data_IF_981106375890
#
_entry.id   IF_981106375890
#
_cell.length_a   1.000
_cell.length_b   1.000
_cell.length_c   1.000
_cell.angle_alpha   90.00
_cell.angle_beta   90.00
_cell.angle_gamma   90.00
#
_symmetry.space_group_name_H-M   'P 1'
#
loop_
_entity.id
_entity.type
_entity.pdbx_description
1 polymer ?
#
# COMPACT_ATOMS: atom_id res chain seq x y z
N UNK A 1 -13.96 -20.75 -29.36
CA UNK A 1 -13.55 -20.99 -27.76
C UNK A 1 -12.80 -20.07 -27.27
N UNK A 2 -12.85 -19.30 -26.35
CA UNK A 2 -12.42 -18.95 -25.49
C UNK A 2 -10.74 -19.65 -25.08
N UNK A 3 -9.71 -19.38 -25.28
CA UNK A 3 -8.28 -20.26 -24.39
C UNK A 3 -8.97 -20.19 -22.86
N UNK A 4 -9.21 -21.07 -22.23
CA UNK A 4 -9.06 -21.01 -20.56
C UNK A 4 -7.82 -21.52 -19.86
N UNK A 5 -7.73 -20.51 -19.12
CA UNK A 5 -6.03 -20.29 -18.91
C UNK A 5 -5.79 -21.03 -17.43
N UNK A 6 -4.69 -20.85 -16.67
CA UNK A 6 -5.24 -21.60 -15.36
C UNK A 6 -5.31 -20.66 -14.18
N UNK A 7 -4.97 -19.52 -14.45
CA UNK A 7 -4.86 -18.64 -13.42
C UNK A 7 -5.10 -17.44 -14.00
N UNK A 8 -6.30 -16.54 -13.47
CA UNK A 8 -6.90 -15.47 -13.92
C UNK A 8 -6.34 -13.95 -12.82
N UNK A 9 -5.95 -13.42 -12.63
CA UNK A 9 -5.36 -12.55 -11.85
C UNK A 9 -5.68 -11.11 -12.38
N UNK A 10 -6.29 -10.49 -11.44
CA UNK A 10 -7.73 -9.26 -11.87
C UNK A 10 -6.51 -8.14 -11.18
N UNK A 11 -5.98 -7.10 -11.70
CA UNK A 11 -4.80 -5.89 -11.03
C UNK A 11 -3.86 -6.34 -10.99
N UNK A 12 -3.08 -5.07 -11.74
CA UNK A 12 -1.56 -5.22 -12.27
C UNK A 12 -1.01 -4.17 -11.28
N UNK A 13 -1.35 -4.47 -9.94
CA UNK A 13 -0.56 -3.93 -8.97
C UNK A 13 0.52 -4.84 -8.39
N UNK A 14 1.11 -4.33 -7.28
CA UNK A 14 2.10 -5.52 -6.28
C UNK A 14 1.95 -6.50 -6.36
N UNK A 15 0.02 -6.93 -5.55
CA UNK A 15 0.08 -8.01 -5.44
C UNK A 15 -0.26 -9.08 -6.28
N UNK A 16 -1.07 -8.62 -7.19
CA UNK A 16 -1.36 -9.11 -8.40
C UNK A 16 -0.44 -9.94 -9.36
N UNK A 17 0.78 -8.93 -9.64
CA UNK A 17 1.87 -8.98 -10.49
C UNK A 17 2.86 -10.14 -10.10
N UNK A 18 3.69 -9.72 -8.31
CA UNK A 18 3.98 -10.83 -7.43
C UNK A 18 3.16 -12.07 -6.89
N UNK A 19 1.97 -12.30 -7.57
CA UNK A 19 1.13 -13.61 -7.91
C UNK A 19 1.91 -14.30 -9.20
N UNK A 20 1.35 -13.15 -10.59
CA UNK A 20 1.37 -13.48 -11.90
C UNK A 20 2.86 -14.00 -11.76
N UNK A 21 3.77 -13.73 -11.55
CA UNK A 21 5.47 -13.79 -11.72
C UNK A 21 5.43 -15.23 -11.02
N UNK A 22 5.00 -15.10 -9.79
CA UNK A 22 5.36 -16.66 -9.03
C UNK A 22 4.70 -18.12 -10.14
N UNK A 23 3.75 -17.52 -10.02
CA UNK A 23 2.48 -18.71 -10.46
C UNK A 23 3.01 -19.13 -12.38
N UNK A 24 3.44 -18.09 -13.03
CA UNK A 24 4.49 -18.56 -14.52
C UNK A 24 5.16 -18.91 -14.03
N UNK A 25 6.35 -18.88 -13.17
CA UNK A 25 7.83 -18.85 -12.83
C UNK A 25 7.83 -20.51 -12.46
N UNK A 26 6.27 -21.28 -12.09
CA UNK A 26 5.99 -22.98 -12.08
C UNK A 26 5.26 -23.34 -13.08
N UNK A 27 5.41 -22.84 -13.96
CA UNK A 27 4.90 -23.12 -14.97
C UNK A 27 3.33 -23.05 -15.86
N UNK A 28 2.45 -22.19 -14.58
CA UNK A 28 0.82 -22.32 -14.84
C UNK A 28 1.01 -21.11 -16.01
N UNK A 29 -0.43 -21.62 -16.81
CA UNK A 29 -0.66 -20.18 -18.03
C UNK A 29 -1.63 -19.44 -17.27
N UNK A 30 -1.28 -18.48 -17.12
CA UNK A 30 -1.30 -17.09 -16.30
C UNK A 30 -1.96 -15.74 -17.28
N UNK A 31 -3.03 -15.68 -17.40
CA UNK A 31 -3.39 -13.93 -17.81
C UNK A 31 -3.72 -12.95 -16.45
N UNK A 32 -2.63 -12.07 -16.47
CA UNK A 32 -3.15 -10.85 -15.58
C UNK A 32 -3.37 -9.50 -16.26
N UNK A 33 -4.80 -9.17 -16.25
CA UNK A 33 -5.65 -8.03 -16.44
C UNK A 33 -4.95 -6.86 -15.64
N UNK A 34 -4.98 -5.78 -16.29
CA UNK A 34 -4.81 -4.78 -15.69
C UNK A 34 -5.47 -3.42 -16.44
N UNK A 35 -6.27 -2.51 -15.70
CA UNK A 35 -7.02 -1.50 -16.15
C UNK A 35 -5.93 -0.09 -16.82
N UNK A 36 -5.15 0.24 -16.38
CA UNK A 36 -4.04 1.37 -16.78
C UNK A 36 -3.02 0.70 -18.06
N UNK A 37 -2.89 1.17 -19.08
CA UNK A 37 -2.56 0.81 -20.21
C UNK A 37 -0.84 1.01 -20.31
N UNK A 38 -0.26 2.05 -19.13
CA UNK A 38 0.51 2.51 -19.05
C UNK A 38 1.37 2.96 -17.87
N UNK A 39 2.31 3.33 -17.25
CA UNK A 39 2.62 3.71 -15.71
C UNK A 39 2.03 4.63 -15.01
N UNK A 40 1.69 4.32 -14.33
CA UNK A 40 0.92 6.07 -13.37
C UNK A 40 1.19 5.29 -11.87
N UNK A 41 0.62 6.96 -11.37
CA UNK A 41 0.60 6.96 -10.34
C UNK A 41 -0.70 6.24 -9.28
N UNK A 42 -0.60 5.85 -8.13
CA UNK A 42 -1.11 5.76 -7.16
C UNK A 42 -1.03 6.26 -6.08
N UNK A 43 -2.54 6.70 -5.02
CA UNK A 43 -2.96 6.95 -3.79
C UNK A 43 -1.81 5.95 -2.80
N UNK A 44 -0.88 6.37 -2.19
CA UNK A 44 -0.08 5.31 -1.54
C UNK A 44 1.01 6.63 -1.16
N UNK A 45 1.47 5.74 0.36
CA UNK A 45 2.68 6.49 0.94
C UNK A 45 3.83 6.13 0.36
N UNK A 46 4.42 4.98 -1.02
CA UNK A 46 5.22 4.36 -1.17
C UNK A 46 6.40 3.94 -0.06
N UNK A 47 6.27 3.71 0.77
CA UNK A 47 6.92 3.07 1.88
C UNK A 47 7.28 1.56 1.84
N UNK A 48 8.35 1.55 1.62
CA UNK A 48 9.19 -0.23 1.30
C UNK A 48 9.62 -0.25 2.88
N UNK A 49 9.10 -1.39 3.63
CA UNK A 49 10.00 -1.84 4.92
C UNK A 49 10.81 -3.30 4.47
N UNK A 50 11.93 -3.56 5.09
CA UNK A 50 12.88 -4.42 4.77
C UNK A 50 12.18 -5.72 4.79
N UNK A 51 10.67 -5.69 5.38
CA UNK A 51 10.33 -7.03 4.23
C UNK A 51 9.85 -7.42 3.24
N UNK A 52 9.13 -6.02 2.44
CA UNK A 52 8.76 -5.48 1.02
C UNK A 52 9.56 -5.57 0.52
N UNK A 53 11.33 -5.17 0.93
CA UNK A 53 12.55 -5.67 0.00
C UNK A 53 12.92 -6.79 -0.08
N UNK A 54 12.81 -7.48 1.25
CA UNK A 54 12.77 -9.40 1.22
C UNK A 54 12.44 -9.58 0.32
N UNK A 55 11.07 -9.70 -0.09
CA UNK A 55 10.08 -10.48 -0.63
C UNK A 55 10.36 -9.78 -2.35
N UNK A 56 10.72 -8.27 -2.77
CA UNK A 56 11.05 -8.23 -3.89
C UNK A 56 12.59 -9.05 -4.60
N UNK A 57 13.23 -8.87 -3.83
CA UNK A 57 14.74 -9.45 -4.08
C UNK A 57 14.27 -10.59 -4.08
N UNK A 58 13.39 -11.52 -3.77
CA UNK A 58 12.61 -12.87 -3.92
C UNK A 58 12.34 -12.99 -5.07
N UNK A 59 11.50 -11.82 -5.98
CA UNK A 59 10.99 -11.88 -6.95
C UNK A 59 12.35 -11.49 -8.61
N UNK A 60 13.19 -11.33 -8.08
CA UNK A 60 14.66 -10.81 -8.57
C UNK A 60 14.67 -9.34 -9.25
N UNK A 61 14.04 -8.75 -8.13
CA UNK A 61 14.20 -7.56 -8.05
C UNK A 61 14.80 -6.92 -7.41
N UNK A 62 15.42 -6.01 -7.32
CA UNK A 62 16.20 -5.03 -6.38
C UNK A 62 15.67 -3.95 -6.35
N UNK A 63 15.14 -3.06 -5.53
CA UNK A 63 14.25 -1.99 -5.47
C UNK A 63 15.50 -1.00 -5.49
N UNK A 64 16.64 -1.01 -5.09
CA UNK A 64 17.97 0.48 -4.92
C UNK A 64 18.48 0.44 -6.26
N UNK A 65 18.48 -0.50 -7.34
CA UNK A 65 18.78 -0.04 -8.80
C UNK A 65 17.64 0.72 -9.46
N UNK A 66 16.05 0.31 -9.26
CA UNK A 66 15.49 1.07 -9.42
C UNK A 66 15.45 2.71 -8.82
N UNK A 67 16.23 2.89 -7.63
CA UNK A 67 16.63 4.63 -7.32
C UNK A 67 15.72 4.61 -6.38
N UNK A 68 15.32 2.91 -5.73
CA UNK A 68 14.69 4.16 -3.84
C UNK A 68 15.51 4.06 -3.17
N UNK A 69 15.16 5.04 -2.39
CA UNK A 69 15.57 5.92 -1.36
C UNK A 69 15.69 5.39 0.27
N UNK A 70 16.86 5.87 0.82
CA UNK A 70 16.99 5.41 1.79
C UNK A 70 15.92 6.21 3.05
N UNK A 71 15.20 5.28 3.71
CA UNK A 71 14.49 6.24 4.85
C UNK A 71 15.00 5.82 6.18
N UNK A 72 15.60 6.32 6.97
CA UNK A 72 16.07 6.06 8.02
C UNK A 72 15.34 6.73 9.68
N UNK A 73 14.74 7.17 9.28
CA UNK A 73 13.80 8.76 10.59
C UNK A 73 12.58 8.76 9.98
N UNK A 74 11.86 8.44 11.22
CA UNK A 74 10.76 9.34 11.65
C UNK A 74 10.16 10.38 12.26
N UNK A 75 9.54 11.33 11.79
CA UNK A 75 9.24 12.39 12.75
C UNK A 75 7.79 12.31 12.66
N UNK A 76 7.10 13.01 13.63
CA UNK A 76 5.67 13.05 13.91
C UNK A 76 5.88 14.53 14.57
N UNK A 77 4.78 15.27 13.82
CA UNK A 77 4.83 16.70 13.74
C UNK A 77 3.35 17.23 14.37
N UNK A 78 3.01 18.40 15.08
CA UNK A 78 2.22 18.85 15.50
C UNK A 78 1.77 19.55 16.98
N UNK A 79 0.75 20.43 16.38
CA UNK A 79 0.66 21.92 17.75
C UNK A 79 1.76 22.19 17.82
N UNK A 80 2.71 22.61 16.62
CA UNK A 80 3.59 23.69 17.28
C UNK A 80 5.32 22.80 17.72
N UNK A 81 5.09 21.37 17.50
CA UNK A 81 6.25 20.46 18.06
C UNK A 81 6.65 19.22 17.32
N UNK A 82 7.62 18.93 17.43
CA UNK A 82 7.96 17.64 16.48
C UNK A 82 8.87 16.73 17.07
N UNK A 83 8.97 15.66 16.86
CA UNK A 83 9.41 14.20 17.72
C UNK A 83 10.04 13.70 16.47
N UNK A 84 11.12 13.27 16.67
CA UNK A 84 12.34 12.48 15.36
C UNK A 84 13.09 11.47 16.09
N UNK A 85 12.93 9.86 15.41
CA UNK A 85 13.70 9.14 16.05
C UNK A 85 13.95 8.03 14.56
N UNK A 86 15.38 7.30 15.06
CA UNK A 86 15.64 6.34 13.86
C UNK A 86 14.82 5.24 14.08
N UNK A 87 14.51 4.68 12.75
CA UNK A 87 13.36 3.80 12.71
C UNK A 87 14.25 2.38 12.48
N UNK A 88 13.51 1.67 13.91
CA UNK A 88 14.05 0.38 14.37
C UNK A 88 14.51 -1.25 12.95
N UNK A 89 14.18 -0.41 11.99
CA UNK A 89 14.23 -1.20 10.71
C UNK A 89 14.57 -0.37 9.65
N UNK A 90 15.22 -1.40 8.64
CA UNK A 90 15.68 -0.39 7.21
C UNK A 90 14.07 -0.42 6.55
N UNK A 91 13.97 1.06 6.28
CA UNK A 91 13.03 1.30 5.04
C UNK A 91 13.59 2.02 3.82
N UNK A 92 12.53 2.45 3.11
CA UNK A 92 13.35 2.79 1.72
C UNK A 92 11.96 3.30 1.26
N UNK A 93 12.02 3.96 -0.32
CA UNK A 93 10.56 4.98 -0.71
C UNK A 93 11.05 4.52 -2.44
N UNK A 94 10.01 4.30 -2.50
CA UNK A 94 9.88 4.26 -4.11
C UNK A 94 8.84 4.47 -4.88
N UNK A 95 8.26 4.88 -5.68
CA UNK A 95 7.23 5.42 -6.66
C UNK A 95 6.46 4.17 -7.28
N UNK A 96 5.17 4.15 -7.07
CA UNK A 96 4.54 2.75 -7.52
C UNK A 96 4.54 2.92 -9.11
N UNK A 97 4.62 4.20 -9.38
CA UNK A 97 4.75 4.23 -11.08
C UNK A 97 6.36 3.04 -11.21
N UNK A 98 7.13 3.52 -10.85
CA UNK A 98 8.52 3.00 -11.03
C UNK A 98 8.54 1.34 -10.69
N UNK A 99 7.89 1.08 -9.17
CA UNK A 99 7.84 -0.40 -9.23
C UNK A 99 6.83 -1.52 -9.56
N UNK A 100 5.67 -0.35 -9.63
CA UNK A 100 4.73 -1.38 -10.38
C UNK A 100 4.95 -2.27 -11.76
N UNK A 101 5.53 -1.08 -12.57
CA UNK A 101 6.18 -1.43 -13.94
C UNK A 101 7.23 -2.35 -13.82
N UNK A 102 8.11 -2.28 -12.83
CA UNK A 102 9.17 -2.85 -13.11
C UNK A 102 8.32 -4.93 -12.75
N UNK A 103 7.57 -4.57 -11.39
CA UNK A 103 7.09 -5.97 -11.14
C UNK A 103 6.18 -6.59 -12.34
N UNK A 104 5.55 -5.57 -13.53
CA UNK A 104 4.81 -5.97 -14.14
C UNK A 104 6.05 -6.82 -15.83
N UNK A 105 7.23 -6.23 -15.78
CA UNK A 105 8.05 -6.53 -16.99
C UNK A 105 8.37 -7.82 -16.15
N UNK A 106 8.87 -7.91 -14.70
CA UNK A 106 9.28 -9.34 -14.10
C UNK A 106 8.34 -10.39 -14.62
N UNK A 107 6.83 -9.99 -13.97
CA UNK A 107 6.13 -10.97 -14.32
C UNK A 107 5.82 -11.58 -15.68
N UNK A 108 6.13 -10.49 -17.18
CA UNK A 108 5.85 -10.97 -18.25
C UNK A 108 7.36 -12.11 -18.66
N UNK A 109 8.04 -11.29 -18.03
CA UNK A 109 9.79 -12.45 -18.19
C UNK A 109 9.40 -13.63 -17.57
N UNK A 110 8.84 -14.11 -16.51
CA UNK A 110 8.69 -15.33 -16.71
C UNK A 110 7.27 -16.27 -16.98
N UNK A 111 6.83 -15.69 -17.59
CA UNK A 111 6.15 -16.09 -18.92
C UNK A 111 4.61 -15.57 -18.41
N UNK A 112 4.30 -15.15 -17.99
CA UNK A 112 2.97 -14.57 -17.37
C UNK A 112 1.99 -13.43 -18.78
N UNK A 113 1.47 -14.19 -19.15
CA UNK A 113 -0.13 -13.09 -20.54
C UNK A 113 -0.45 -11.60 -19.68
N UNK A 114 0.44 -10.88 -20.39
CA UNK A 114 -0.20 -9.30 -19.44
C UNK A 114 -1.24 -8.41 -20.52
N UNK A 115 -2.30 -8.44 -20.14
CA UNK A 115 -3.61 -7.63 -20.86
C UNK A 115 -3.64 -5.93 -19.95
N UNK A 116 -3.55 -4.99 -20.44
CA UNK A 116 -3.16 -4.07 -20.24
C UNK A 116 -4.35 -2.81 -20.90
N UNK A 117 -4.71 -2.02 -20.32
CA UNK A 117 -5.76 -1.07 -21.15
C UNK A 117 -7.23 -1.90 -21.34
N UNK A 118 -7.74 -2.72 -20.18
CA UNK A 118 -8.84 -3.70 -19.84
C UNK A 118 -9.25 -3.66 -18.34
N UNK A 119 -9.66 -3.35 -18.13
CA UNK A 119 -10.35 -3.24 -16.79
C UNK A 119 -11.30 -4.60 -16.66
N UNK A 120 -11.45 -5.16 -15.52
CA UNK A 120 -12.66 -6.26 -15.16
C UNK A 120 -13.61 -5.42 -14.78
N UNK A 121 -15.24 -5.54 -15.30
CA UNK A 121 -16.35 -5.29 -14.86
C UNK A 121 -17.37 -6.14 -14.23
N UNK A 122 -16.74 -7.39 -14.55
CA UNK A 122 -17.55 -8.39 -13.39
C UNK A 122 -16.86 -10.28 -13.45
N UNK A 123 -16.81 -10.78 -12.77
CA UNK A 123 -16.26 -11.68 -12.20
C UNK A 123 -17.48 -12.92 -12.20
N UNK A 124 -17.79 -13.95 -12.34
CA UNK A 124 -18.64 -15.14 -12.31
C UNK A 124 -17.89 -16.70 -12.17
N UNK A 125 -18.62 -17.39 -11.49
CA UNK A 125 -18.15 -18.69 -11.61
C UNK A 125 -18.98 -19.47 -12.06
N UNK A 126 -18.95 -20.27 -13.13
CA UNK A 126 -19.66 -20.71 -13.63
C UNK A 126 -19.23 -22.30 -14.30
N UNK A 127 -20.02 -23.38 -13.60
CA UNK A 127 -19.60 -25.03 -13.94
C UNK A 127 -18.08 -25.23 -13.78
N UNK A 128 -17.67 -24.86 -12.27
CA UNK A 128 -16.44 -24.45 -11.96
C UNK A 128 -15.16 -23.98 -12.51
N UNK A 129 -15.45 -22.92 -13.64
CA UNK A 129 -14.65 -21.73 -14.28
C UNK A 129 -14.95 -20.65 -13.96
N UNK A 130 -14.15 -19.63 -13.64
CA UNK A 130 -14.11 -18.25 -13.74
C UNK A 130 -14.11 -17.76 -14.56
N UNK A 131 -15.37 -16.63 -15.41
CA UNK A 131 -15.18 -15.48 -16.12
C UNK A 131 -15.44 -14.49 -15.66
N UNK A 132 -14.24 -13.63 -16.72
CA UNK A 132 -14.22 -12.18 -16.38
C UNK A 132 -14.79 -11.39 -17.37
N UNK A 133 -15.96 -10.46 -17.61
CA UNK A 133 -16.16 -9.20 -18.85
C UNK A 133 -15.41 -8.40 -18.54
N UNK A 134 -14.43 -7.77 -19.24
CA UNK A 134 -13.84 -6.57 -19.46
C UNK A 134 -14.36 -5.62 -19.64
N UNK A 135 -13.90 -4.54 -19.29
CA UNK A 135 -14.53 -3.22 -20.06
C UNK A 135 -14.49 -2.89 -21.89
N UNK A 136 -13.87 -3.01 -22.53
CA UNK A 136 -13.68 -3.19 -24.13
C UNK A 136 -14.80 -4.60 -24.94
N UNK A 137 -15.64 -5.07 -23.58
CA UNK A 137 -16.82 -5.91 -24.03
C UNK A 137 -15.97 -7.44 -24.18
N UNK A 138 -14.64 -8.08 -24.11
CA UNK A 138 -14.49 -8.95 -24.13
C UNK A 138 -14.87 -9.99 -23.13
N UNK A 139 -14.62 -11.41 -23.20
CA UNK A 139 -14.45 -12.68 -22.13
C UNK A 139 -13.25 -13.25 -21.95
N UNK A 140 -13.01 -13.30 -20.68
CA UNK A 140 -11.64 -14.48 -20.25
C UNK A 140 -12.00 -15.45 -19.69
N UNK A 141 -11.41 -16.60 -19.41
CA UNK A 141 -12.21 -17.85 -18.47
C UNK A 141 -10.53 -18.32 -18.34
N UNK A 142 -11.09 -19.20 -16.71
CA UNK A 142 -9.50 -19.63 -15.87
C UNK A 142 -10.41 -20.98 -14.82
N UNK A 143 -9.57 -21.41 -14.57
CA UNK A 143 -9.89 -22.40 -13.45
C UNK A 143 -9.82 -21.96 -12.22
N UNK A 144 -8.87 -20.69 -11.75
CA UNK A 144 -8.56 -20.14 -10.92
C UNK A 144 -9.03 -18.54 -11.29
N UNK A 145 -9.52 -17.71 -9.88
CA UNK A 145 -9.52 -16.64 -10.03
C UNK A 145 -8.79 -15.91 -8.71
N UNK A 146 -8.15 -15.25 -8.95
CA UNK A 146 -7.49 -14.14 -8.09
C UNK A 146 -7.34 -12.80 -8.01
N UNK A 147 -8.27 -11.99 -7.36
CA UNK A 147 -8.89 -10.67 -7.37
C UNK A 147 -7.55 -9.80 -6.21
N UNK A 148 -6.88 -8.95 -7.17
CA UNK A 148 -6.04 -8.01 -6.78
C UNK A 148 -6.04 -6.47 -7.36
N UNK A 149 -7.59 -6.15 -7.48
CA UNK A 149 -7.92 -4.47 -8.13
C UNK A 149 -7.42 -3.94 -6.85
N UNK A 150 -6.72 -4.17 -5.85
CA UNK A 150 -5.84 -3.07 -4.60
C UNK A 150 -7.74 -2.38 -3.82
N UNK A 151 -6.98 -0.86 -4.15
CA UNK A 151 -7.92 -0.03 -3.30
C UNK A 151 -9.93 -0.45 -3.95
N UNK A 152 -9.87 -0.55 -5.41
CA UNK A 152 -11.17 -0.57 -5.86
C UNK A 152 -11.64 -1.99 -6.03
N UNK A 153 -13.25 -1.97 -5.80
CA UNK A 153 -13.70 -2.89 -5.82
C UNK A 153 -14.61 -3.05 -6.85
N UNK A 154 -14.79 -4.55 -6.98
CA UNK A 154 -15.07 -5.43 -8.42
C UNK A 154 -16.67 -5.17 -8.10
N UNK A 155 -17.24 -4.79 -9.01
CA UNK A 155 -18.87 -5.18 -9.58
C UNK A 155 -19.18 -6.31 -8.52
N UNK A 156 -20.19 -6.85 -7.38
CA UNK A 156 -20.62 -8.37 -6.84
C UNK A 156 -19.48 -8.37 -5.93
N UNK A 157 -18.47 -7.55 -5.84
CA UNK A 157 -16.87 -8.11 -4.57
C UNK A 157 -17.07 -7.21 -4.15
N UNK A 158 -18.13 -6.46 -3.17
CA UNK A 158 -17.86 -5.42 -2.78
C UNK A 158 -17.00 -5.89 -1.25
N UNK A 159 -15.65 -5.02 -0.63
CA UNK A 159 -15.33 -5.32 0.71
C UNK A 159 -16.81 -4.07 1.77
N UNK A 160 -16.70 -5.27 2.81
CA UNK A 160 -17.45 -4.42 4.18
C UNK A 160 -16.68 -2.97 4.28
N UNK A 161 -17.85 -1.93 4.89
CA UNK A 161 -16.89 -0.81 5.27
C UNK A 161 -16.11 -1.17 6.22
N UNK A 162 -14.72 -0.70 6.31
CA UNK A 162 -14.18 -0.72 8.06
C UNK A 162 -14.73 0.08 8.57
N UNK A 163 -13.64 -0.07 10.11
CA UNK A 163 -14.01 1.17 11.22
C UNK A 163 -13.92 2.18 10.78
N UNK A 164 -13.02 2.86 10.03
CA UNK A 164 -13.23 4.46 9.03
C UNK A 164 -13.35 4.36 7.87
N UNK A 165 -14.52 4.36 7.35
CA UNK A 165 -15.28 4.61 6.29
C UNK A 165 -15.25 6.35 5.44
N UNK A 166 -15.09 7.02 6.43
CA UNK A 166 -15.18 8.49 6.55
C UNK A 166 -14.02 8.85 6.02
N UNK A 167 -12.70 8.08 5.79
CA UNK A 167 -11.44 9.57 5.23
C UNK A 167 -11.17 9.02 3.59
N UNK A 168 -10.65 10.18 3.68
CA UNK A 168 -10.30 10.78 1.77
C UNK A 168 -8.66 10.79 2.11
N UNK A 169 -8.58 9.85 1.12
CA UNK A 169 -7.15 10.27 1.31
C UNK A 169 -6.70 10.61 -0.37
N UNK A 170 -5.56 11.76 -0.11
CA UNK A 170 -5.06 12.56 -1.58
C UNK A 170 -3.11 12.11 -1.85
N UNK A 171 -2.83 12.64 -2.80
CA UNK A 171 -1.51 12.25 -3.02
C UNK A 171 -1.01 12.98 -4.16
N UNK A 172 0.08 13.55 -4.01
CA UNK A 172 0.70 14.64 -4.96
C UNK A 172 2.37 14.18 -4.72
N UNK A 173 3.02 14.27 -5.68
CA UNK A 173 4.39 14.41 -5.87
C UNK A 173 4.84 16.11 -5.84
N UNK A 174 5.76 16.04 -5.08
CA UNK A 174 6.44 17.63 -4.89
C UNK A 174 8.03 17.64 -5.43
N UNK A 175 8.55 18.46 -6.12
CA UNK A 175 10.11 18.94 -5.99
C UNK A 175 9.80 20.20 -4.60
N UNK A 176 10.57 20.04 -3.84
CA UNK A 176 10.95 20.68 -2.78
C UNK A 176 11.84 21.66 -2.82
N UNK A 177 12.13 22.86 -2.51
CA UNK A 177 13.19 24.08 -2.31
C UNK A 177 14.16 23.03 -1.86
N UNK A 178 15.53 23.33 -2.10
CA UNK A 178 17.22 22.32 -2.05
C UNK A 178 17.31 22.61 -0.51
N UNK A 179 17.08 23.76 0.37
CA UNK A 179 17.32 23.47 1.41
C UNK A 179 16.34 22.28 2.57
N UNK A 180 14.88 22.65 2.06
CA UNK A 180 14.01 22.15 2.42
C UNK A 180 14.24 20.41 2.08
N UNK A 181 14.43 20.25 1.50
CA UNK A 181 14.67 19.10 0.82
C UNK A 181 15.50 17.98 1.62
N UNK A 182 16.96 18.65 2.02
CA UNK A 182 17.88 18.59 2.37
C UNK A 182 17.21 18.63 4.08
N UNK A 183 17.03 19.31 4.73
CA UNK A 183 16.24 19.08 5.90
C UNK A 183 15.26 18.35 6.42
N UNK A 184 14.64 17.48 5.06
CA UNK A 184 13.74 16.40 4.90
C UNK A 184 15.16 15.41 5.26
N UNK A 185 15.84 15.16 3.97
CA UNK A 185 16.61 13.99 4.18
C UNK A 185 16.17 12.69 4.17
N UNK A 186 16.96 11.86 4.31
CA UNK A 186 15.99 10.20 4.68
C UNK A 186 14.97 9.81 5.70
N UNK A 187 14.46 11.24 5.68
CA UNK A 187 12.94 10.74 6.65
C UNK A 187 11.63 10.53 6.03
N UNK A 188 10.89 10.01 6.27
CA UNK A 188 9.34 10.48 6.86
C UNK A 188 8.54 10.99 7.60
N UNK A 189 8.03 12.40 7.52
CA UNK A 189 7.51 13.07 8.50
C UNK A 189 5.97 12.78 8.24
N UNK A 190 5.27 12.45 9.21
CA UNK A 190 3.44 12.80 9.99
C UNK A 190 3.75 14.01 10.19
N UNK A 191 2.79 14.72 9.82
CA UNK A 191 2.54 16.01 10.13
C UNK A 191 0.72 15.57 10.70
N UNK A 192 0.69 16.32 11.94
CA UNK A 192 -0.53 16.02 12.19
C UNK A 192 -1.80 17.15 12.40
N UNK A 193 -2.55 17.41 11.89
CA UNK A 193 -3.99 18.61 11.83
C UNK A 193 -5.36 18.69 11.96
N UNK A 194 -5.98 18.74 12.20
CA UNK A 194 -7.30 18.40 12.67
C UNK A 194 -7.84 18.15 11.81
N UNK A 195 -8.51 16.50 11.77
CA UNK A 195 -9.28 15.97 11.24
C UNK A 195 -8.33 15.09 9.75
N UNK A 196 -7.51 15.39 10.12
CA UNK A 196 -6.24 14.28 9.55
C UNK A 196 -4.69 14.47 9.89
N UNK A 197 -4.27 13.48 9.06
CA UNK A 197 -2.45 13.36 9.09
C UNK A 197 -1.71 13.27 7.53
N UNK A 198 -0.91 13.93 6.98
CA UNK A 198 -0.31 14.02 6.12
C UNK A 198 0.92 13.48 6.35
N UNK A 199 2.08 12.74 5.65
CA UNK A 199 3.20 12.07 5.65
C UNK A 199 3.62 12.64 4.07
N UNK A 200 5.18 12.88 4.70
CA UNK A 200 6.12 13.64 3.60
C UNK A 200 7.67 12.55 3.57
N UNK A 201 7.89 12.45 2.34
CA UNK A 201 8.72 11.53 2.21
C UNK A 201 9.72 11.79 1.04
N UNK A 202 10.80 11.71 0.97
CA UNK A 202 11.76 11.61 -0.45
C UNK A 202 11.13 10.40 -0.97
N UNK A 203 11.56 10.63 -2.45
CA UNK A 203 11.03 9.47 -3.31
C UNK A 203 12.15 9.62 -4.65
N UNK A 204 12.37 8.83 -5.40
CA UNK A 204 13.14 8.78 -6.11
C UNK A 204 13.19 10.25 -7.64
N UNK A 205 14.12 10.50 -8.25
CA UNK A 205 14.68 12.03 -8.57
C UNK A 205 14.62 12.44 -7.91
N UNK A 206 14.89 13.07 -6.96
CA UNK A 206 15.18 13.93 -5.99
C UNK A 206 13.46 14.53 -5.91
N UNK A 207 12.17 14.03 -5.38
CA UNK A 207 11.30 14.16 -5.70
C UNK A 207 10.75 14.15 -4.13
N UNK A 208 9.74 14.60 -3.98
CA UNK A 208 9.29 14.40 -1.95
C UNK A 208 7.74 13.47 -2.49
N UNK A 209 7.26 12.67 -1.88
CA UNK A 209 6.07 12.19 -1.97
C UNK A 209 5.49 12.98 -0.69
N UNK A 210 3.99 13.56 -1.04
CA UNK A 210 2.86 14.11 -0.12
C UNK A 210 1.24 12.83 0.10
N UNK A 211 1.39 12.09 0.84
CA UNK A 211 0.19 11.23 0.62
C UNK A 211 -0.41 11.53 2.08
N UNK A 212 -1.37 11.92 2.10
CA UNK A 212 -2.41 12.51 3.58
C UNK A 212 -3.94 11.55 3.90
N UNK A 213 -4.20 11.74 5.02
CA UNK A 213 -5.63 10.92 5.01
C UNK A 213 -6.49 12.72 5.91
N UNK A 214 -7.07 12.32 5.41
CA UNK A 214 -8.80 13.73 6.13
C UNK A 214 -9.82 13.01 6.38
N UNK A 215 -10.68 13.66 7.23
CA UNK A 215 -11.82 12.98 7.38
C UNK A 215 -12.62 14.08 6.58
N UNK A 216 -13.84 13.35 5.99
CA UNK A 216 -14.63 13.87 4.82
C UNK A 216 -15.49 14.63 5.09
N UNK A 217 -16.15 15.12 6.38
CA UNK A 217 -16.89 16.08 7.16
C UNK A 217 -16.07 16.88 7.31
N UNK A 218 -14.66 16.99 7.88
CA UNK A 218 -13.81 17.75 8.06
C UNK A 218 -13.47 18.57 6.82
N UNK A 219 -13.00 17.95 5.44
CA UNK A 219 -13.05 17.84 4.08
C UNK A 219 -13.84 19.62 3.72
N UNK A 220 -15.23 18.58 3.72
CA UNK A 220 -16.17 19.47 3.58
C UNK A 220 -16.26 20.44 3.87
N UNK A 221 -16.60 20.65 5.64
CA UNK A 221 -16.30 22.38 6.76
C UNK A 221 -15.43 23.10 5.87
N UNK A 222 -14.05 22.85 5.21
CA UNK A 222 -13.02 23.70 4.47
C UNK A 222 -13.33 24.01 3.17
N UNK A 223 -14.66 23.70 2.50
CA UNK A 223 -15.54 24.09 1.48
C UNK A 223 -14.97 23.07 0.15
N UNK A 224 -14.66 21.75 0.80
CA UNK A 224 -13.96 20.73 -0.21
C UNK A 224 -13.71 20.76 -1.63
N UNK A 225 -12.49 21.73 -1.06
CA UNK A 225 -11.08 21.97 -2.17
C UNK A 225 -9.92 21.91 -1.36
N UNK A 226 -9.05 21.04 -2.77
CA UNK A 226 -7.81 20.60 -2.35
C UNK A 226 -6.82 22.42 -1.45
N UNK A 227 -6.92 23.79 -2.59
CA UNK A 227 -6.56 24.53 -1.76
C UNK A 227 -6.80 25.05 -0.64
N UNK A 228 -8.05 24.83 -0.06
CA UNK A 228 -8.51 25.16 1.05
C UNK A 228 -8.05 23.78 2.26
N UNK A 229 -7.66 23.30 1.74
CA UNK A 229 -6.62 21.87 2.59
C UNK A 229 -5.43 22.23 2.79
N UNK A 230 -4.67 22.44 1.58
CA UNK A 230 -3.29 22.50 1.90
C UNK A 230 -2.98 23.95 2.78
N UNK A 231 -4.17 24.81 2.83
CA UNK A 231 -3.85 26.43 3.44
C UNK A 231 -4.54 26.09 4.90
N UNK A 232 -5.19 24.78 5.23
CA UNK A 232 -5.78 24.31 7.06
C UNK A 232 -4.12 23.76 6.88
N UNK A 233 -3.69 22.86 6.25
CA UNK A 233 -3.11 21.82 6.76
C UNK A 233 -1.72 23.19 6.86
N UNK A 234 -1.02 23.92 6.14
CA UNK A 234 -0.39 25.01 6.95
C UNK A 234 0.06 25.59 7.97
N UNK A 235 -1.57 26.19 7.95
CA UNK A 235 -2.06 26.85 9.51
C UNK A 235 -1.83 26.22 10.98
N UNK A 236 -1.92 25.14 10.39
CA UNK A 236 -1.99 24.02 11.78
C UNK A 236 -0.58 23.33 12.25
N UNK A 237 0.01 23.12 11.14
CA UNK A 237 1.16 22.56 11.47
C UNK A 237 2.43 23.41 10.60
N UNK A 238 3.07 24.00 11.53
CA UNK A 238 4.19 25.13 10.86
C UNK A 238 5.65 24.43 10.26
N UNK A 239 5.47 22.85 10.55
CA UNK A 239 6.66 22.18 10.54
C UNK A 239 6.62 21.85 8.82
N UNK A 240 5.31 21.00 8.89
CA UNK A 240 4.66 21.13 7.27
C UNK A 240 4.82 22.19 6.43
N UNK A 241 4.08 23.33 6.98
CA UNK A 241 4.46 24.49 5.61
C UNK A 241 5.49 25.15 5.52
N UNK A 242 6.44 25.24 6.43
CA UNK A 242 8.23 25.18 5.84
C UNK A 242 8.23 24.32 5.10
N UNK A 243 8.14 23.01 5.09
CA UNK A 243 8.76 22.13 3.68
C UNK A 243 7.86 22.44 2.45
N UNK A 244 6.31 22.60 2.51
CA UNK A 244 6.02 23.12 1.35
C UNK A 244 5.72 24.37 0.59
N UNK A 245 6.62 25.52 2.08
CA UNK A 245 7.08 26.36 1.45
C UNK A 245 8.21 26.62 0.07
N UNK A 246 7.48 27.36 -1.48
CA UNK A 246 8.17 27.20 -2.30
C UNK A 246 7.78 25.93 -3.59
N UNK A 247 7.46 24.58 -2.35
CA UNK A 247 7.38 23.25 -3.18
C UNK A 247 6.67 23.62 -4.25
N UNK A 248 6.79 22.89 -5.73
CA UNK A 248 6.42 22.78 -7.11
C UNK A 248 6.02 21.33 -7.12
N UNK A 249 4.51 21.28 -7.51
CA UNK A 249 3.52 20.25 -7.32
C UNK A 249 4.22 19.84 -9.01
N UNK A 250 4.68 17.90 -8.85
CA UNK A 250 4.77 17.70 -10.68
C UNK A 250 3.56 17.66 -11.50
N UNK A 251 2.52 17.82 -10.83
CA UNK A 251 0.86 17.81 -11.44
C UNK A 251 0.02 18.36 -11.01
N UNK A 252 -0.61 19.05 -11.74
CA UNK A 252 -1.98 20.17 -11.04
C UNK A 252 -3.20 19.79 -10.13
N UNK A 253 -3.28 19.05 -10.32
CA UNK A 253 -4.24 18.19 -8.89
C UNK A 253 -3.78 16.69 -8.37
N UNK A 254 -4.15 16.80 -6.86
CA UNK A 254 -3.46 15.54 -6.29
C UNK A 254 -4.73 14.51 -6.66
N UNK A 255 -4.07 13.55 -6.89
CA UNK A 255 -4.47 11.88 -6.35
C UNK A 255 -5.66 11.77 -5.79
N UNK A 256 -7.15 11.56 -5.54
CA UNK A 256 -7.65 11.33 -4.54
C UNK A 256 -8.24 10.11 -4.12
N UNK A 257 -9.08 9.47 -3.40
CA UNK A 257 -9.63 8.21 -3.31
C UNK A 257 -10.73 8.52 -2.00
N UNK A 258 -12.04 7.54 -1.90
CA UNK A 258 -12.53 7.59 -0.84
C UNK A 258 -13.32 6.07 -0.53
N UNK A 259 -13.20 6.31 0.81
CA UNK A 259 -14.62 5.19 1.08
C UNK A 259 -13.45 4.04 1.06
N UNK A 260 -11.87 3.65 1.32
CA UNK A 260 -11.08 2.74 1.34
C UNK A 260 -11.78 2.16 3.32
N UNK A 261 -11.46 1.00 3.33
CA UNK A 261 -12.30 0.15 4.30
C UNK A 261 -11.23 -0.38 5.11
N UNK A 262 -10.40 0.68 5.74
CA UNK A 262 -9.37 0.82 6.95
C UNK A 262 -9.75 -0.46 7.65
N UNK A 263 -8.96 -1.11 8.38
CA UNK A 263 -9.20 -2.09 9.32
C UNK A 263 -10.06 -3.22 8.71
N UNK A 264 -10.18 -3.27 7.47
CA UNK A 264 -10.61 -4.91 6.54
C UNK A 264 -9.71 -5.79 6.84
N UNK A 265 -10.52 -7.44 7.02
CA UNK A 265 -9.54 -7.69 6.74
C UNK A 265 -10.68 -9.49 6.35
N UNK A 266 -10.49 -10.02 5.27
CA UNK A 266 -10.93 -10.83 4.86
C UNK A 266 -10.56 -12.33 5.76
N UNK A 267 -11.81 -12.78 6.80
CA UNK A 267 -11.14 -14.00 6.97
C UNK A 267 -12.12 -15.27 6.67
N UNK A 268 -13.10 -15.16 5.84
CA UNK A 268 -13.66 -16.14 5.05
C UNK A 268 -13.24 -16.51 3.77
N UNK A 269 -13.31 -17.51 3.29
CA UNK A 269 -13.20 -17.79 1.43
C UNK A 269 -14.80 -17.58 0.95
N UNK A 270 -15.03 -17.04 -0.34
CA UNK A 270 -16.05 -16.99 -0.97
C UNK A 270 -15.53 -17.44 -2.40
N UNK A 271 -15.17 -18.47 -2.71
CA UNK A 271 -14.40 -18.93 -3.70
C UNK A 271 -12.89 -18.30 -4.79
N UNK A 272 -13.37 -16.91 -4.24
CA UNK A 272 -12.23 -16.36 -4.97
C UNK A 272 -10.64 -16.02 -4.15
N UNK A 273 -9.90 -15.74 -4.39
CA UNK A 273 -8.50 -15.41 -3.98
C UNK A 273 -8.36 -14.26 -3.91
N UNK A 274 -8.21 -13.26 -2.72
CA UNK A 274 -8.28 -11.74 -2.42
C UNK A 274 -7.12 -11.37 -1.98
N UNK A 275 -6.25 -10.70 -2.71
CA UNK A 275 -4.92 -10.40 -2.02
C UNK A 275 -4.43 -8.93 -2.09
N UNK A 276 -3.70 -8.60 -1.39
CA UNK A 276 -3.71 -7.25 -0.56
C UNK A 276 -4.78 -6.58 -0.17
N UNK A 277 -4.69 -5.11 -0.49
CA UNK A 277 -6.37 -4.25 -0.30
C UNK A 277 -7.22 -5.43 -0.28
N UNK A 278 -7.43 -6.37 -1.05
CA UNK A 278 -9.00 -6.90 -1.30
C UNK A 278 -8.94 -7.87 -0.21
N UNK A 279 -7.88 -8.18 0.16
CA UNK A 279 -7.57 -9.25 1.53
C UNK A 279 -8.19 -8.22 2.83
N UNK A 280 -6.73 -7.76 2.80
CA UNK A 280 -7.00 -6.77 4.61
C UNK A 280 -6.00 -5.11 3.90
N UNK A 281 -6.45 -4.55 4.65
CA UNK A 281 -6.42 -2.85 4.29
C UNK A 281 -5.84 -2.29 5.86
N UNK A 282 -4.94 -2.15 5.75
CA UNK A 282 -3.87 -1.42 6.99
C UNK A 282 -3.99 0.17 6.67
N UNK A 283 -4.09 1.09 7.93
CA UNK A 283 -4.24 2.73 7.27
C UNK A 283 -2.87 2.68 6.85
N UNK A 284 -2.72 4.09 6.40
CA UNK A 284 -1.45 4.22 5.44
C UNK A 284 -0.47 4.65 6.31
N UNK A 285 -0.34 5.33 7.37
CA UNK A 285 0.49 5.47 8.26
C UNK A 285 1.59 4.62 8.83
N UNK A 286 1.52 3.28 8.78
CA UNK A 286 1.62 2.15 9.28
C UNK A 286 2.54 2.06 8.01
N UNK A 287 3.11 2.12 6.85
CA UNK A 287 3.69 2.03 5.95
C UNK A 287 3.73 0.07 5.15
N UNK A 288 2.96 -0.39 5.87
CA UNK A 288 2.69 -1.65 5.49
C UNK A 288 1.63 -2.51 4.33
N UNK A 289 1.52 -1.91 3.67
CA UNK A 289 0.39 -1.90 2.42
C UNK A 289 1.38 -3.26 1.82
N UNK A 290 1.90 -2.53 1.15
CA UNK A 290 3.15 -3.24 0.27
C UNK A 290 3.74 -4.30 0.62
N UNK A 291 4.09 -4.67 2.09
CA UNK A 291 4.20 -5.60 2.57
C UNK A 291 3.21 -7.04 2.63
N UNK A 292 2.03 -6.37 3.25
CA UNK A 292 1.13 -7.35 3.01
C UNK A 292 0.47 -7.93 1.52
N UNK A 293 0.87 -6.95 0.58
CA UNK A 293 0.25 -7.29 -0.84
C UNK A 293 1.28 -7.93 -1.42
N UNK A 294 2.66 -8.33 -1.15
CA UNK A 294 3.81 -9.19 -1.23
C UNK A 294 3.55 -10.41 -0.52
N UNK A 295 3.04 -10.14 0.61
CA UNK A 295 3.14 -11.41 2.00
C UNK A 295 2.07 -12.51 0.79
N UNK A 296 0.79 -11.31 0.76
CA UNK A 296 -0.78 -12.14 0.62
C UNK A 296 -0.22 -13.28 -1.47
N UNK A 297 0.58 -11.83 -1.66
CA UNK A 297 0.65 -12.95 -3.25
C UNK A 297 1.71 -14.44 -3.17
N UNK A 298 2.68 -14.11 -2.26
CA UNK A 298 3.75 -15.02 -2.10
C UNK A 298 3.12 -16.16 -1.33
N UNK A 299 2.01 -16.30 -0.10
CA UNK A 299 0.95 -17.54 0.42
C UNK A 299 0.25 -17.74 -0.37
N UNK A 300 -0.91 -17.00 -1.48
CA UNK A 300 -1.24 -17.49 -2.31
C UNK A 300 -0.96 -18.23 -3.69
N UNK A 301 0.35 -18.35 -3.79
CA UNK A 301 1.27 -19.18 -4.74
C UNK A 301 1.48 -20.30 -3.79
N UNK A 302 2.05 -19.70 -2.62
CA UNK A 302 2.59 -21.54 -2.27
C UNK A 302 1.26 -22.43 -1.72
N UNK A 303 0.01 -21.70 -1.52
CA UNK A 303 -0.85 -22.28 -0.99
C UNK A 303 -1.67 -22.78 -2.30
N UNK A 304 -1.65 -22.14 -3.29
CA UNK A 304 -2.16 -22.64 -4.83
C UNK A 304 -1.60 -23.74 -5.75
N UNK A 305 -0.10 -23.56 -5.10
CA UNK A 305 0.61 -24.42 -5.90
C UNK A 305 0.88 -26.21 -5.19
N UNK A 306 0.89 -25.72 -3.64
CA UNK A 306 0.55 -26.78 -2.89
C UNK A 306 -1.02 -27.45 -3.09
N UNK A 307 -2.24 -27.05 -3.56
CA UNK A 307 -3.34 -28.18 -3.70
C UNK A 307 -4.38 -27.30 -2.74
N UNK A 308 -3.63 -26.16 -1.86
CA UNK A 308 -4.90 -25.78 -0.76
C UNK A 308 -6.10 -25.08 -1.76
N UNK A 309 -7.07 -24.80 -1.24
CA UNK A 309 -7.79 -23.55 -1.91
C UNK A 309 -8.25 -22.14 -1.33
N UNK A 310 -8.83 -21.49 -2.08
CA UNK A 310 -8.84 -20.18 -1.56
C UNK A 310 -9.20 -19.43 -0.06
N UNK A 311 -10.07 -20.83 0.68
CA UNK A 311 -10.91 -20.46 2.20
C UNK A 311 -9.37 -20.34 3.23
N UNK A 312 -8.56 -21.78 2.42
CA UNK A 312 -7.30 -22.42 3.59
C UNK A 312 -5.96 -20.90 3.53
N UNK A 313 -5.92 -20.58 2.04
CA UNK A 313 -5.30 -19.19 1.94
C UNK A 313 -5.68 -18.03 2.60
N UNK A 314 -7.30 -17.92 2.26
CA UNK A 314 -7.59 -16.74 3.30
C UNK A 314 -7.89 -16.42 4.75
N UNK A 315 -7.66 -17.72 5.38
CA UNK A 315 -8.03 -17.96 7.00
C UNK A 315 -6.51 -17.89 7.58
N UNK A 316 -5.37 -18.57 6.67
CA UNK A 316 -3.93 -18.55 7.35
C UNK A 316 -3.60 -16.79 7.03
N UNK A 317 -3.79 -16.41 5.80
CA UNK A 317 -3.52 -14.63 5.82
C UNK A 317 -4.15 -13.82 6.94
N UNK A 318 -5.32 -13.98 6.90
CA UNK A 318 -6.13 -13.41 7.89
C UNK A 318 -5.77 -13.33 9.37
N UNK A 319 -5.05 -14.52 9.98
CA UNK A 319 -4.16 -14.96 10.75
C UNK A 319 -2.70 -14.04 11.17
N UNK A 320 -1.77 -13.98 10.38
CA UNK A 320 -0.88 -13.50 9.77
C UNK A 320 -1.06 -11.56 10.22
N UNK A 321 -2.16 -10.99 9.17
CA UNK A 321 -2.32 -9.79 9.10
C UNK A 321 -3.12 -9.37 10.35
N UNK A 322 -4.07 -9.88 11.03
CA UNK A 322 -5.25 -9.00 11.64
C UNK A 322 -4.37 -8.51 13.09
N UNK A 323 -3.39 -9.38 13.62
CA UNK A 323 -3.23 -8.15 14.40
C UNK A 323 -2.22 -7.12 14.44
N UNK A 324 -1.51 -6.90 13.39
CA UNK A 324 -1.16 -5.50 13.41
C UNK A 324 -1.77 -4.81 12.36
N UNK A 325 -3.26 -5.42 11.53
CA UNK A 325 -4.50 -4.39 10.96
C UNK A 325 -5.25 -3.63 12.17
N UNK A 326 -5.46 -4.92 13.36
CA UNK A 326 -6.17 -3.72 14.25
C UNK A 326 -5.09 -2.89 15.35
N UNK A 327 -4.15 -3.22 15.63
CA UNK A 327 -3.01 -1.91 16.15
C UNK A 327 -2.90 -0.97 15.87
N UNK A 328 -2.37 -1.01 14.00
CA UNK A 328 -2.49 0.10 13.75
C UNK A 328 -3.64 0.61 13.36
N UNK A 329 -5.37 0.28 12.91
CA UNK A 329 -5.98 1.27 13.14
C UNK A 329 -6.61 1.91 14.45
N UNK A 330 -6.59 1.20 15.63
CA UNK A 330 -6.32 2.04 16.53
C UNK A 330 -5.55 3.41 16.69
N UNK A 331 -4.26 2.95 16.46
CA UNK A 331 -3.65 4.33 16.25
C UNK A 331 -4.45 5.47 14.91
N UNK A 332 -4.42 4.79 13.93
CA UNK A 332 -4.89 5.91 12.67
C UNK A 332 -6.31 6.34 13.59
N UNK A 333 -7.02 5.78 14.34
CA UNK A 333 -8.13 6.17 15.25
C UNK A 333 -7.61 7.52 15.92
N UNK A 334 -6.51 7.74 16.57
CA UNK A 334 -5.64 8.68 17.10
C UNK A 334 -5.49 9.93 16.37
N UNK A 335 -5.08 9.32 15.37
CA UNK A 335 -4.23 10.10 14.66
C UNK A 335 -4.87 11.31 13.63
N UNK A 336 -6.66 10.45 13.75
CA UNK A 336 -7.08 11.75 12.94
C UNK A 336 -8.38 12.55 13.91
N UNK A 337 -8.00 12.12 15.22
CA UNK A 337 -8.86 12.54 16.21
C UNK A 337 -8.27 13.93 16.50
N UNK A 338 -8.88 15.07 17.22
CA UNK A 338 -7.65 15.75 17.84
C UNK A 338 -7.60 16.00 19.61
N UNK A 339 -8.43 15.16 20.04
CA UNK A 339 -7.80 14.79 21.32
C UNK A 339 -6.76 13.68 21.40
N UNK A 340 -6.95 12.55 20.36
CA UNK A 340 -5.88 11.61 19.96
C UNK A 340 -4.83 11.81 19.81
N UNK A 341 -4.60 13.01 19.14
CA UNK A 341 -3.63 13.35 18.43
C UNK A 341 -2.52 14.26 19.74
N UNK A 342 -3.47 15.20 20.82
CA UNK A 342 -2.96 15.55 22.10
C UNK A 342 -2.51 14.48 22.49
N UNK A 343 -3.04 13.75 23.29
CA UNK A 343 -2.64 12.24 23.62
C UNK A 343 -1.09 11.45 23.37
N UNK A 344 -1.24 11.67 21.79
CA UNK A 344 0.52 11.38 21.24
C UNK A 344 0.91 11.69 21.30
N UNK A 345 1.00 13.28 21.28
CA UNK A 345 1.82 14.10 21.24
C UNK A 345 2.42 14.72 22.41
N UNK A 346 1.42 14.24 23.35
CA UNK A 346 2.09 14.54 25.09
C UNK A 346 2.51 12.76 25.64
N UNK A 347 2.18 11.74 25.13
CA UNK A 347 2.78 10.52 25.03
C UNK A 347 3.92 10.45 25.06
N UNK A 348 4.36 11.02 23.43
CA UNK A 348 6.06 11.17 23.00
C UNK A 348 6.97 12.12 23.81
N UNK A 349 6.43 12.99 24.43
CA UNK A 349 7.50 13.98 25.51
C UNK A 349 7.84 12.86 26.17
N UNK A 350 6.93 11.83 27.12
CA UNK A 350 7.51 11.06 28.45
C UNK A 350 7.99 9.81 27.91
N UNK A 351 7.67 9.57 26.87
CA UNK A 351 8.29 8.58 26.01
C UNK A 351 8.37 8.18 25.06
N UNK A 352 10.00 8.83 24.65
CA UNK A 352 10.43 8.79 23.28
C UNK A 352 10.70 7.79 22.41
N UNK A 353 10.65 6.57 23.57
CA UNK A 353 10.99 5.17 22.46
C UNK A 353 9.43 4.96 22.22
N UNK A 354 8.04 5.73 22.25
CA UNK A 354 6.99 5.27 21.78
C UNK A 354 6.90 4.77 20.64
N UNK A 355 7.42 6.30 19.75
CA UNK A 355 6.96 6.02 18.57
C UNK A 355 8.07 4.78 17.36
N UNK A 356 9.45 4.58 17.98
CA UNK A 356 10.53 3.56 17.37
C UNK A 356 9.40 2.52 17.98
N UNK A 357 8.65 2.49 19.17
CA UNK A 357 7.85 0.74 19.70
C UNK A 357 6.68 1.10 18.64
N UNK A 358 6.13 1.79 18.53
CA UNK A 358 4.75 1.89 17.15
C UNK A 358 5.25 1.58 16.06
N UNK A 359 5.97 2.04 15.16
CA UNK A 359 6.64 1.68 13.80
C UNK A 359 7.18 -0.17 13.92
N UNK A 360 7.82 -0.19 15.01
CA UNK A 360 7.81 -1.70 15.21
C UNK A 360 6.95 -2.58 15.65
N UNK A 361 5.54 -2.25 16.18
CA UNK A 361 4.46 -3.10 16.31
C UNK A 361 3.45 -3.19 15.16
N UNK A 362 3.46 -2.47 14.15
CA UNK A 362 2.73 -2.35 13.06
C UNK A 362 3.42 -3.08 11.80
N UNK A 363 4.61 -3.91 11.86
CA UNK A 363 5.49 -4.97 11.04
C UNK A 363 4.69 -5.93 11.18
N UNK A 364 4.87 -6.95 9.74
CA UNK A 364 4.29 -8.58 9.62
C UNK A 364 5.18 -9.27 10.77
N UNK A 365 4.90 -10.09 11.25
CA UNK A 365 5.01 -10.88 12.35
C UNK A 365 6.09 -11.73 11.47
N UNK A 366 7.21 -11.91 12.73
CA UNK A 366 8.33 -12.84 12.14
C UNK A 366 7.99 -14.37 11.94
N UNK A 367 6.80 -15.08 12.57
CA UNK A 367 5.90 -16.05 12.38
C UNK A 367 5.53 -15.73 10.92
N UNK A 368 4.97 -14.88 9.91
CA UNK A 368 4.47 -14.77 9.29
C UNK A 368 5.44 -14.80 7.82
N UNK A 369 6.94 -14.37 8.36
CA UNK A 369 8.01 -14.31 6.95
C UNK A 369 8.47 -15.22 6.90
N UNK A 370 8.13 -15.88 7.65
CA UNK A 370 8.87 -17.36 8.10
C UNK A 370 8.20 -18.91 7.36
N UNK A 371 6.35 -18.24 7.35
CA UNK A 371 5.62 -19.34 6.65
C UNK A 371 6.03 -18.45 4.97
N UNK A 372 6.04 -17.67 4.73
CA UNK A 372 6.35 -17.21 3.49
C UNK A 372 7.89 -17.71 3.24
N UNK A 373 8.31 -18.85 3.83
CA UNK A 373 10.02 -18.65 3.40
C UNK A 373 10.79 -17.94 3.62
N UNK A 374 10.69 -17.15 4.45
CA UNK A 374 11.76 -16.01 4.55
C UNK A 374 12.52 -15.92 6.18
N UNK A 375 13.59 -15.61 6.31
CA UNK A 375 14.44 -15.48 7.12
C UNK A 375 14.01 -14.08 8.19
N UNK A 376 12.92 -13.79 8.85
CA UNK A 376 13.05 -12.70 9.26
C UNK A 376 14.01 -11.60 9.80
N UNK A 377 15.50 -12.14 10.28
CA UNK A 377 16.63 -11.55 10.53
C UNK A 377 17.08 -11.01 9.13
N UNK A 378 17.01 -11.53 7.47
CA UNK A 378 17.13 -10.90 6.62
C UNK A 378 15.99 -9.00 6.32
N UNK A 379 15.27 -9.19 6.92
CA UNK A 379 14.37 -8.15 6.81
C UNK A 379 14.96 -7.26 7.88
N UNK A 380 15.43 -7.50 8.62
CA UNK A 380 16.35 -6.14 10.04
C UNK A 380 17.75 -5.71 9.10
N UNK A 381 18.35 -6.68 8.33
CA UNK A 381 19.65 -6.27 7.92
C UNK A 381 19.35 -5.56 7.10
N UNK A 382 20.56 -4.05 7.59
CA UNK A 382 20.74 -2.92 6.40
C UNK A 382 21.27 -3.56 5.53
N UNK A 383 21.50 -2.93 4.13
CA UNK A 383 22.07 -3.16 3.12
C UNK A 383 23.35 -2.23 3.33
N UNK A 384 24.59 -3.21 2.83
CA UNK A 384 25.90 -2.46 3.55
C UNK A 384 26.14 -1.20 2.24
#
# INVERSE_FOLDING_TARGET
MSRTHDALVLGGGVAGTALAQRLAAAGRDVLLVERQAGPHDKVCGEFLSGEAMLYLRRLGLDPLALGAVPVEQVSVSGRGRAQRCRLPFPAFSLSRRRLDEALLAAAATAGATLRRGAGARALDCRGGLWEARLEDGSQVAARQAFLATGKHDLRGWRRPPGPQPDLLGFKLHLRLRPDEAAALGQAVEIALFPGGYAGLQPVEGGHANLCLLVRRGHFAALGGEWAALQRHMAAQNPHLASRLAGATPLWERPLAIAAIPYGFVQRSGDGCWRLGDQAAVIPSFAGEGMSIALHSAHLAAACHLGGDDAAAFQRRLAGDVSGLVRRATLVSQLLVRGWGQALLLGGLRGLPFALAATAAATRLPAAALRRGGLDPAEALARPA
#
